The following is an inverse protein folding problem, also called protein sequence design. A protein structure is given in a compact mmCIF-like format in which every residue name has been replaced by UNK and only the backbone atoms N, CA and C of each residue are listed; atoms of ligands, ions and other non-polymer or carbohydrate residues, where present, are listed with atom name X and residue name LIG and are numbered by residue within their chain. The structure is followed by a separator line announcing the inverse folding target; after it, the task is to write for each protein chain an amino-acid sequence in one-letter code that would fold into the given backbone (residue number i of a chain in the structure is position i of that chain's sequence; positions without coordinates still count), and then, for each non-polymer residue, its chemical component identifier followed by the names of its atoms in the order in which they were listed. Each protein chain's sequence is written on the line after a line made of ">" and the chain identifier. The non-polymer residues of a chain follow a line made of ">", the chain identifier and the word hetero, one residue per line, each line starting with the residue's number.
data_IF_789736695202
#
_entry.id   IF_789736695202
#
_cell.length_a   1.000
_cell.length_b   1.000
_cell.length_c   1.000
_cell.angle_alpha   90.00
_cell.angle_beta   90.00
_cell.angle_gamma   90.00
#
_symmetry.space_group_name_H-M   'P 1'
#
loop_
_entity.id
_entity.type
_entity.pdbx_description
1 polymer ?
#
# COMPACT_ATOMS: atom_id res chain seq x y z
N UNK A 1 12.00 9.20 15.01
CA UNK A 1 10.18 9.36 14.72
C UNK A 1 9.24 7.78 15.10
N UNK A 2 8.11 8.08 15.29
CA UNK A 2 7.54 7.00 15.99
C UNK A 2 6.81 6.49 14.72
N UNK A 3 6.87 5.31 13.97
CA UNK A 3 6.72 3.85 12.60
C UNK A 3 5.86 3.44 13.52
N UNK A 4 5.69 2.97 14.48
CA UNK A 4 4.29 1.72 15.04
C UNK A 4 3.10 2.32 14.26
N UNK A 5 3.15 3.55 15.00
CA UNK A 5 1.51 4.23 14.65
C UNK A 5 0.51 3.96 13.35
N UNK A 6 2.03 3.56 12.67
CA UNK A 6 1.19 3.54 11.15
C UNK A 6 1.89 1.85 10.53
N UNK A 7 2.62 0.99 11.60
CA UNK A 7 2.93 -0.09 11.40
C UNK A 7 4.21 0.52 9.71
N UNK A 8 4.92 1.26 10.39
CA UNK A 8 6.11 1.65 9.40
C UNK A 8 7.41 0.87 9.25
N UNK A 9 8.12 0.65 8.25
CA UNK A 9 9.40 0.39 8.42
C UNK A 9 10.20 1.22 7.66
N UNK A 10 11.07 1.97 7.86
CA UNK A 10 11.92 2.87 7.22
C UNK A 10 13.20 1.86 6.70
N UNK A 11 13.54 2.82 5.41
CA UNK A 11 14.75 2.81 4.82
C UNK A 11 15.85 3.91 4.59
N UNK A 12 16.60 3.83 5.82
CA UNK A 12 17.80 4.70 6.00
C UNK A 12 18.83 5.16 5.46
N UNK A 13 19.37 5.89 4.60
CA UNK A 13 20.35 6.68 3.41
C UNK A 13 21.36 6.40 4.82
N UNK A 14 22.43 6.32 4.01
CA UNK A 14 24.18 6.40 5.05
C UNK A 14 24.20 7.88 5.47
N UNK A 15 23.43 8.61 4.69
CA UNK A 15 24.15 9.95 4.99
C UNK A 15 22.63 10.94 5.66
N UNK A 16 23.15 11.89 6.03
CA UNK A 16 22.01 13.08 6.27
C UNK A 16 20.97 12.84 5.02
N UNK A 17 19.73 12.08 5.40
CA UNK A 17 18.62 12.32 4.51
C UNK A 17 18.27 13.99 3.28
N UNK A 18 18.38 13.84 2.06
CA UNK A 18 18.21 14.51 1.06
C UNK A 18 16.36 15.22 1.37
N UNK A 19 15.70 14.00 2.01
CA UNK A 19 14.39 14.34 1.92
C UNK A 19 13.91 12.84 2.39
N UNK A 20 12.37 13.11 2.67
CA UNK A 20 11.36 11.87 3.20
C UNK A 20 10.65 11.50 2.07
N UNK A 21 10.45 10.23 1.36
CA UNK A 21 9.66 9.82 0.63
C UNK A 21 8.85 8.59 1.48
N UNK A 22 7.29 9.03 1.62
CA UNK A 22 6.56 7.72 2.06
C UNK A 22 5.51 6.97 1.17
N UNK A 23 5.78 5.50 1.21
CA UNK A 23 4.72 4.67 0.33
C UNK A 23 4.28 3.83 0.91
N UNK A 24 2.42 3.87 0.34
CA UNK A 24 1.79 2.80 0.40
C UNK A 24 1.27 1.83 -0.43
N UNK A 25 1.04 0.46 0.24
CA UNK A 25 0.67 -0.48 -1.23
C UNK A 25 -0.60 -0.20 -1.83
N UNK A 26 -0.76 -0.64 -2.76
CA UNK A 26 -1.49 -0.69 -3.73
C UNK A 26 -2.86 -1.63 -3.24
N UNK A 27 -4.14 -1.63 -3.83
CA UNK A 27 -5.11 -2.46 -3.49
C UNK A 27 -5.19 -3.95 -3.15
N UNK A 28 -5.07 -4.81 -1.83
CA UNK A 28 -5.17 -6.08 -1.82
C UNK A 28 -3.14 -6.64 -1.29
N UNK A 29 -2.84 -5.04 -1.39
CA UNK A 29 -1.08 -5.67 -0.93
C UNK A 29 -1.39 -5.17 0.09
N UNK A 30 0.16 -5.49 0.66
CA UNK A 30 1.30 -4.86 1.97
C UNK A 30 1.61 -4.36 2.33
N UNK A 31 2.44 -3.99 2.85
CA UNK A 31 3.71 -2.68 3.32
C UNK A 31 4.95 -3.99 3.20
N UNK A 32 4.53 -5.49 2.97
CA UNK A 32 5.65 -6.26 2.60
C UNK A 32 5.83 -6.69 1.53
N UNK A 33 4.90 -6.08 -0.01
CA UNK A 33 5.13 -6.05 -1.21
C UNK A 33 6.90 -5.80 -1.50
N UNK A 34 7.52 -6.90 -2.52
CA UNK A 34 8.38 -6.69 -2.70
C UNK A 34 8.97 -5.69 -3.52
N UNK A 35 7.99 -5.09 -4.90
CA UNK A 35 7.88 -3.62 -5.31
C UNK A 35 8.28 -2.65 -3.99
N UNK A 36 7.63 -2.74 -3.36
CA UNK A 36 7.66 -1.52 -2.30
C UNK A 36 9.22 -1.61 -1.26
N UNK A 37 9.44 -2.99 -1.24
CA UNK A 37 11.14 -2.93 -0.59
C UNK A 37 12.26 -2.32 -1.50
N UNK A 38 12.14 -3.00 -2.72
CA UNK A 38 12.86 -2.83 -3.61
C UNK A 38 13.10 -0.93 -3.86
N UNK A 39 11.61 -0.48 -3.79
CA UNK A 39 11.66 1.27 -4.19
C UNK A 39 12.14 1.90 -3.16
N UNK A 40 12.05 1.67 -1.74
CA UNK A 40 12.54 1.91 -0.79
C UNK A 40 13.81 1.97 -0.33
N UNK A 41 14.48 0.88 -0.90
CA UNK A 41 15.95 0.33 -0.94
C UNK A 41 16.84 1.21 -1.95
N UNK A 42 15.94 1.53 -3.02
CA UNK A 42 16.58 2.64 -3.89
C UNK A 42 16.90 3.74 -3.76
N UNK A 43 15.36 4.04 -2.90
CA UNK A 43 15.71 5.84 -2.06
C UNK A 43 16.66 6.17 -1.51
N UNK A 44 16.83 5.02 -0.35
CA UNK A 44 17.92 5.20 0.86
C UNK A 44 18.97 4.80 -0.08
N UNK A 45 19.11 4.32 -1.17
CA UNK A 45 20.75 4.18 -2.14
C UNK A 45 20.83 5.46 -2.31
N UNK A 46 19.71 6.32 -3.16
CA UNK A 46 20.26 7.60 -3.38
C UNK A 46 19.75 8.75 -2.18
N UNK A 47 19.90 8.40 -0.94
CA UNK A 47 20.05 9.43 0.01
C UNK A 47 18.66 10.04 0.47
N UNK A 48 17.47 9.31 0.19
CA UNK A 48 16.35 9.90 0.97
C UNK A 48 16.31 8.82 1.88
N UNK A 49 15.24 8.83 3.30
CA UNK A 49 15.06 8.70 3.92
C UNK A 49 13.21 7.80 3.39
N UNK A 50 13.41 6.51 3.19
CA UNK A 50 12.29 6.02 2.81
C UNK A 50 11.38 5.23 3.78
N UNK A 51 10.02 5.65 3.83
CA UNK A 51 8.87 4.90 4.31
C UNK A 51 8.34 3.90 4.00
N UNK A 52 8.29 2.23 4.08
CA UNK A 52 7.00 1.80 3.79
C UNK A 52 6.19 1.19 4.97
N UNK A 53 4.67 1.40 4.59
CA UNK A 53 3.75 1.39 5.57
C UNK A 53 2.63 0.64 5.51
N UNK A 54 1.64 -0.06 6.09
CA UNK A 54 0.06 -0.52 5.84
C UNK A 54 -0.79 0.88 5.85
N UNK A 55 -1.45 0.81 5.29
CA UNK A 55 -2.92 1.51 5.53
C UNK A 55 -3.72 0.84 6.70
N UNK A 56 -4.18 2.10 7.36
CA UNK A 56 -5.37 1.21 8.49
C UNK A 56 -6.28 0.59 8.31
N UNK A 57 -6.67 0.11 6.96
CA UNK A 57 -7.65 -0.77 6.24
C UNK A 57 -6.67 -2.68 6.52
N UNK A 58 -5.80 -2.48 6.03
CA UNK A 58 -4.72 -3.65 5.94
C UNK A 58 -4.39 -4.40 7.52
N UNK A 59 -4.16 -3.15 7.83
CA UNK A 59 -3.69 -3.23 10.00
C UNK A 59 -5.16 -3.79 10.26
N UNK A 60 -6.14 -3.49 10.10
CA UNK A 60 -7.32 -3.94 10.71
C UNK A 60 -7.84 -5.33 9.98
N UNK A 61 -7.41 -5.82 8.84
CA UNK A 61 -7.88 -7.04 8.09
C UNK A 61 -6.48 -7.61 7.25
N UNK A 62 -5.87 -8.15 7.76
CA UNK A 62 -4.20 -8.72 7.78
C UNK A 62 -4.28 -9.26 6.46
N UNK A 63 -5.56 -10.12 6.16
CA UNK A 63 -5.88 -10.95 4.90
C UNK A 63 -6.92 -10.35 4.10
N UNK A 64 -6.75 -10.73 2.77
CA UNK A 64 -7.89 -10.79 1.72
C UNK A 64 -7.99 -9.56 1.21
N UNK A 65 -8.62 -9.23 0.28
CA UNK A 65 -8.90 -7.73 -0.38
C UNK A 65 -9.71 -6.76 0.17
N UNK A 66 -9.74 -6.02 0.39
CA UNK A 66 -10.00 -4.69 0.70
C UNK A 66 -11.54 -4.87 0.29
N UNK A 67 -12.37 -4.39 1.34
CA UNK A 67 -14.01 -4.22 0.79
C UNK A 67 -14.14 -3.49 -0.69
N UNK A 68 -14.14 -3.80 -1.48
CA UNK A 68 -14.69 -3.07 -2.70
C UNK A 68 -15.75 -2.37 -2.32
N UNK A 69 -15.75 -1.14 -2.47
CA UNK A 69 -16.92 0.19 -2.09
C UNK A 69 -17.39 -0.11 -3.45
N UNK A 70 -18.72 -0.49 -2.81
CA UNK A 70 -20.04 -0.39 -4.06
C UNK A 70 -19.80 1.18 -4.62
N UNK A 71 -19.81 1.20 -5.70
CA UNK A 71 -19.60 2.50 -6.98
C UNK A 71 -20.98 2.18 -6.26
N UNK A 72 -21.14 3.92 -6.11
CA UNK A 72 -22.92 4.01 -5.98
C UNK A 72 -23.66 3.73 -7.37
N UNK A 73 -24.92 3.08 -6.71
CA UNK A 73 -25.57 2.18 -7.81
C UNK A 73 -26.76 3.65 -8.07
N UNK A 74 -26.42 4.39 -9.48
CA UNK A 74 -27.14 5.16 -9.66
C UNK A 74 -28.37 4.39 -10.57
N UNK A 75 -29.18 4.99 -10.62
CA UNK A 75 -30.86 4.29 -11.65
C UNK A 75 -29.56 4.21 -13.22
N UNK A 76 -29.54 3.09 -13.52
CA UNK A 76 -28.53 2.97 -14.61
C UNK A 76 -27.73 1.72 -15.07
N UNK A 77 -27.41 1.75 -13.85
CA UNK A 77 -26.34 0.49 -13.72
C UNK A 77 -26.59 -1.27 -13.89
N UNK A 78 -27.19 -1.61 -14.99
CA UNK A 78 -27.29 -3.11 -15.06
C UNK A 78 -26.29 -3.25 -15.48
N UNK A 79 -25.35 -4.69 -14.87
CA UNK A 79 -23.94 -5.48 -14.74
C UNK A 79 -25.06 -6.32 -15.18
N UNK A 80 -24.42 -6.75 -16.38
CA UNK A 80 -24.99 -8.36 -16.89
C UNK A 80 -24.53 -9.65 -16.18
N UNK A 81 -25.08 -10.55 -15.78
CA UNK A 81 -25.02 -11.35 -15.10
C UNK A 81 -24.35 -12.67 -16.07
N UNK A 82 -22.87 -12.84 -15.91
CA UNK A 82 -22.22 -14.12 -16.46
C UNK A 82 -23.30 -14.82 -16.06
N UNK A 83 -23.76 -15.54 -16.44
CA UNK A 83 -24.19 -17.32 -16.61
C UNK A 83 -23.04 -17.95 -16.91
N UNK A 84 -22.78 -18.75 -15.66
CA UNK A 84 -21.74 -19.83 -15.77
C UNK A 84 -22.20 -21.08 -16.87
N UNK A 85 -21.31 -21.08 -18.01
CA UNK A 85 -21.20 -22.14 -18.90
C UNK A 85 -20.95 -23.66 -18.64
N UNK A 86 -21.56 -24.07 -18.36
CA UNK A 86 -21.33 -25.80 -17.96
C UNK A 86 -20.03 -26.18 -18.27
#
# INVERSE_FOLDING_TARGET
>A
MNLQQIAGIAHEPHRTPSGVVVLAHGAGGSRESVLLQQLCDEWARRGWLAVRYDLPYRRRRPTGPPRVRAAPTGPGSSRPSKRAVA
#
